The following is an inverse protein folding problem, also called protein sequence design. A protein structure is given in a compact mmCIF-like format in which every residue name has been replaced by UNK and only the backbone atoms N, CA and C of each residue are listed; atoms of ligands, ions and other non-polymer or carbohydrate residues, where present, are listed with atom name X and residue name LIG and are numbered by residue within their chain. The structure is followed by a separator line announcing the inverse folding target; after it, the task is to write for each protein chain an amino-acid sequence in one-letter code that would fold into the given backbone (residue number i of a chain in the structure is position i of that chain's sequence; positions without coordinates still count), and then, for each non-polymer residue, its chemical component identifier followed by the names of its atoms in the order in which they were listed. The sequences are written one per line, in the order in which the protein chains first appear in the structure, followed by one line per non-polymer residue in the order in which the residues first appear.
data_IF_047904867111
#
_entry.id   IF_047904867111
#
_cell.length_a   1.000
_cell.length_b   1.000
_cell.length_c   1.000
_cell.angle_alpha   90.00
_cell.angle_beta   90.00
_cell.angle_gamma   90.00
#
_symmetry.space_group_name_H-M   'P 1'
#
loop_
_entity.id
_entity.type
_entity.pdbx_description
1 polymer ?
#
# COMPACT_ATOMS: atom_id res chain seq x y z
N UNK A 1 16.01 18.57 -14.38
CA UNK A 1 16.89 17.32 -14.95
C UNK A 1 15.85 16.71 -16.04
N UNK A 2 15.78 16.54 -17.83
CA UNK A 2 14.97 16.00 -18.54
C UNK A 2 15.36 14.26 -18.39
N UNK A 3 14.75 13.53 -17.25
CA UNK A 3 15.06 12.07 -17.65
C UNK A 3 15.58 11.66 -18.90
N UNK A 4 16.21 10.68 -19.41
CA UNK A 4 17.25 9.96 -20.23
C UNK A 4 16.47 9.10 -20.66
N UNK A 5 15.82 8.91 -22.01
CA UNK A 5 15.35 7.32 -22.29
C UNK A 5 15.80 6.13 -21.52
N UNK A 6 16.77 6.27 -21.10
CA UNK A 6 17.89 5.29 -19.92
C UNK A 6 17.07 5.39 -18.58
N UNK A 7 16.97 6.37 -18.24
CA UNK A 7 16.44 6.50 -16.75
C UNK A 7 14.72 5.76 -16.79
N UNK A 8 14.28 5.20 -17.84
CA UNK A 8 12.97 4.78 -18.12
C UNK A 8 13.16 3.25 -17.35
N UNK A 9 14.54 2.42 -18.06
CA UNK A 9 15.18 1.18 -17.52
C UNK A 9 15.98 1.29 -17.10
N UNK A 10 15.30 1.21 -15.90
CA UNK A 10 16.59 1.25 -14.76
C UNK A 10 16.38 -0.15 -13.52
N UNK A 11 16.67 -0.96 -14.13
CA UNK A 11 16.19 -2.40 -13.63
C UNK A 11 16.06 -3.45 -15.15
N UNK A 12 16.27 -4.66 -14.33
CA UNK A 12 16.24 -5.74 -15.36
C UNK A 12 14.78 -6.03 -16.04
N UNK A 13 14.77 -6.13 -17.36
CA UNK A 13 13.77 -6.47 -18.78
C UNK A 13 13.54 -7.68 -19.10
N UNK A 14 12.41 -8.13 -18.87
CA UNK A 14 11.95 -9.08 -19.78
C UNK A 14 11.30 -9.37 -20.59
N UNK A 15 11.84 -10.14 -21.50
CA UNK A 15 11.33 -10.33 -23.14
C UNK A 15 11.04 -11.52 -23.63
N UNK A 16 9.59 -11.41 -23.93
CA UNK A 16 8.75 -12.18 -24.56
C UNK A 16 8.49 -12.95 -25.87
N UNK A 17 9.26 -13.67 -26.55
CA UNK A 17 9.30 -14.05 -27.86
C UNK A 17 9.50 -15.20 -28.42
N UNK A 18 8.27 -16.10 -29.10
CA UNK A 18 9.31 -17.09 -29.98
C UNK A 18 10.12 -17.24 -30.75
N UNK A 19 10.48 -16.45 -31.33
CA UNK A 19 11.93 -16.31 -32.43
C UNK A 19 12.53 -15.65 -31.88
N UNK A 20 13.10 -15.39 -30.72
CA UNK A 20 14.39 -15.03 -30.42
C UNK A 20 15.62 -15.96 -30.64
N UNK A 21 16.29 -15.51 -31.10
CA UNK A 21 17.60 -15.85 -32.02
C UNK A 21 17.14 -16.47 -33.43
N UNK A 22 15.52 -16.02 -33.97
CA UNK A 22 15.58 -16.93 -35.15
C UNK A 22 15.24 -15.41 -36.46
N UNK A 23 14.35 -14.81 -35.85
CA UNK A 23 14.38 -13.33 -36.30
C UNK A 23 14.76 -12.40 -35.88
N UNK A 24 15.43 -11.26 -37.06
CA UNK A 24 16.54 -10.19 -36.59
C UNK A 24 15.54 -9.02 -35.62
N UNK A 25 13.91 -9.66 -35.78
CA UNK A 25 13.13 -8.17 -34.90
C UNK A 25 13.52 -8.15 -33.65
N UNK A 26 13.31 -9.22 -33.33
CA UNK A 26 13.46 -9.42 -31.29
C UNK A 26 14.78 -9.10 -31.49
N UNK A 27 16.08 -10.00 -32.26
CA UNK A 27 17.30 -9.52 -31.66
C UNK A 27 18.11 -8.24 -31.95
N UNK A 28 17.30 -7.36 -32.31
CA UNK A 28 17.93 -6.15 -32.59
C UNK A 28 17.25 -5.25 -31.98
N UNK A 29 16.28 -5.33 -31.04
CA UNK A 29 15.85 -5.47 -29.69
C UNK A 29 16.41 -5.56 -28.56
N UNK A 30 17.11 -6.83 -28.47
CA UNK A 30 17.66 -7.76 -27.11
C UNK A 30 19.23 -7.21 -27.54
N UNK A 31 19.50 -6.42 -28.62
CA UNK A 31 21.22 -5.92 -28.97
C UNK A 31 20.97 -4.56 -28.26
N UNK A 32 19.70 -3.79 -28.76
CA UNK A 32 19.87 -2.15 -28.11
C UNK A 32 19.83 -2.65 -26.10
N UNK A 33 19.34 -3.72 -25.54
CA UNK A 33 19.38 -3.27 -24.00
C UNK A 33 20.63 -4.13 -24.12
N UNK A 34 21.22 -5.30 -24.52
CA UNK A 34 22.50 -5.44 -24.43
C UNK A 34 23.64 -4.21 -24.37
N UNK A 35 23.32 -3.32 -25.65
CA UNK A 35 23.82 -2.53 -25.63
C UNK A 35 24.41 -1.09 -24.63
N UNK A 36 23.19 -1.09 -24.10
CA UNK A 36 23.10 -0.22 -23.13
C UNK A 36 23.32 -1.05 -21.48
N UNK A 37 23.83 -2.04 -21.60
CA UNK A 37 23.81 -3.22 -20.20
C UNK A 37 22.66 -3.31 -19.00
N UNK A 38 21.61 -3.14 -19.66
CA UNK A 38 20.35 -3.39 -19.14
C UNK A 38 20.10 -5.42 -19.01
N UNK A 39 20.18 -6.04 -18.05
CA UNK A 39 20.08 -7.48 -17.76
C UNK A 39 18.95 -8.09 -18.04
N UNK A 40 18.80 -8.67 -18.94
CA UNK A 40 17.51 -9.55 -20.06
C UNK A 40 16.94 -10.58 -19.44
N UNK A 41 15.90 -11.02 -18.68
CA UNK A 41 15.80 -12.30 -19.31
C UNK A 41 14.61 -12.53 -20.50
N UNK A 42 15.40 -13.69 -20.74
CA UNK A 42 14.70 -13.48 -22.71
C UNK A 42 13.93 -15.13 -22.01
N UNK A 43 12.39 -15.11 -22.43
CA UNK A 43 11.26 -16.31 -22.61
C UNK A 43 10.85 -16.39 -23.92
N UNK A 44 11.16 -17.85 -24.53
CA UNK A 44 10.28 -17.82 -25.76
C UNK A 44 8.96 -18.43 -25.46
N UNK A 45 8.57 -18.58 -24.56
CA UNK A 45 7.28 -19.02 -23.99
C UNK A 45 6.55 -18.11 -22.69
N UNK A 46 4.84 -18.12 -22.93
CA UNK A 46 4.57 -17.55 -21.63
C UNK A 46 4.65 -18.39 -20.40
N UNK A 47 5.74 -17.94 -18.98
CA UNK A 47 5.36 -18.17 -18.05
C UNK A 47 4.29 -18.84 -17.27
N UNK A 48 4.10 -19.77 -16.49
CA UNK A 48 2.88 -19.95 -15.80
C UNK A 48 2.84 -18.99 -14.93
N UNK A 49 1.23 -18.34 -14.10
CA UNK A 49 0.66 -16.92 -13.73
C UNK A 49 1.76 -17.10 -12.60
N UNK A 50 1.46 -18.21 -11.47
CA UNK A 50 2.34 -18.22 -10.27
C UNK A 50 3.53 -17.83 -10.53
N UNK A 51 4.57 -17.87 -11.47
CA UNK A 51 5.83 -17.73 -11.75
C UNK A 51 5.93 -15.85 -11.30
N UNK A 52 5.02 -15.25 -11.84
CA UNK A 52 4.64 -13.83 -11.29
C UNK A 52 5.06 -13.15 -10.54
N UNK A 53 5.30 -13.87 -8.96
CA UNK A 53 5.66 -13.73 -7.83
C UNK A 53 6.99 -12.59 -7.67
N UNK A 54 7.85 -13.29 -8.44
CA UNK A 54 9.51 -13.20 -9.07
C UNK A 54 9.48 -11.98 -9.98
N UNK A 55 8.67 -11.75 -10.28
CA UNK A 55 8.74 -10.16 -11.69
C UNK A 55 8.84 -8.92 -10.95
N UNK A 56 8.26 -8.61 -9.84
CA UNK A 56 7.71 -7.50 -8.91
C UNK A 56 8.90 -6.85 -9.00
N UNK A 57 10.04 -6.74 -8.89
CA UNK A 57 11.50 -6.13 -9.46
C UNK A 57 11.81 -5.77 -10.55
N UNK A 58 11.32 -6.32 -11.88
CA UNK A 58 11.35 -5.92 -12.85
C UNK A 58 11.38 -4.68 -13.15
N UNK A 59 11.79 -4.02 -14.18
CA UNK A 59 11.77 -2.51 -14.98
C UNK A 59 10.48 -2.13 -16.10
N UNK A 60 10.02 -3.46 -16.79
CA UNK A 60 9.44 -3.20 -17.90
C UNK A 60 9.61 -5.06 -18.48
N UNK A 61 8.26 -5.36 -18.82
CA UNK A 61 7.88 -6.52 -19.92
C UNK A 61 7.51 -6.00 -20.93
N UNK A 62 8.39 -6.85 -22.39
CA UNK A 62 8.07 -6.43 -23.54
C UNK A 62 7.95 -7.94 -24.09
N UNK A 63 6.86 -7.83 -24.51
CA UNK A 63 6.15 -9.56 -25.13
C UNK A 63 5.50 -9.34 -26.67
N UNK A 64 6.16 -9.86 -27.53
CA UNK A 64 5.43 -10.82 -28.45
C UNK A 64 3.56 -10.88 -28.56
N UNK A 65 2.78 -10.40 -29.57
CA UNK A 65 1.68 -10.80 -29.58
C UNK A 65 1.36 -11.48 -30.01
N UNK A 66 2.05 -12.42 -31.13
CA UNK A 66 1.96 -13.51 -31.84
C UNK A 66 2.57 -14.74 -31.62
N UNK A 67 2.83 -14.85 -30.30
CA UNK A 67 3.38 -16.40 -29.40
C UNK A 67 2.17 -17.62 -29.73
N UNK A 68 3.43 -17.81 -30.42
CA UNK A 68 3.36 -19.82 -30.60
C UNK A 68 3.58 -20.46 -29.87
N UNK A 69 2.88 -20.37 -28.73
CA UNK A 69 3.45 -22.03 -27.79
C UNK A 69 3.93 -23.17 -28.57
N UNK A 70 4.52 -23.71 -30.02
CA UNK A 70 4.58 -24.75 -30.38
C UNK A 70 5.67 -25.20 -29.93
N UNK A 71 5.63 -26.29 -29.08
CA UNK A 71 6.39 -27.06 -28.60
C UNK A 71 7.73 -27.36 -29.40
N UNK A 72 9.15 -27.76 -29.33
CA UNK A 72 10.23 -27.54 -30.04
C UNK A 72 9.93 -29.42 -30.53
N UNK A 73 8.60 -29.98 -31.06
CA UNK A 73 8.64 -30.83 -31.85
C UNK A 73 8.50 -30.27 -33.01
N UNK A 74 9.77 -30.94 -33.91
CA UNK A 74 10.66 -30.67 -35.13
C UNK A 74 9.63 -30.87 -36.59
N UNK A 75 7.96 -31.60 -36.31
CA UNK A 75 7.13 -31.87 -37.08
C UNK A 75 6.23 -30.80 -37.83
N UNK A 76 5.88 -29.42 -37.07
CA UNK A 76 5.34 -28.82 -37.93
C UNK A 76 5.60 -27.63 -38.15
N UNK A 77 6.77 -27.54 -38.95
CA UNK A 77 7.12 -26.45 -39.77
C UNK A 77 5.75 -25.61 -40.57
N UNK A 78 4.93 -24.98 -39.76
CA UNK A 78 4.01 -24.16 -40.99
C UNK A 78 4.43 -23.05 -41.79
N UNK A 79 4.47 -23.88 -42.93
CA UNK A 79 4.83 -22.81 -44.32
C UNK A 79 4.30 -21.60 -44.47
N UNK A 80 5.16 -20.63 -44.80
CA UNK A 80 4.88 -19.23 -44.81
C UNK A 80 3.76 -19.48 -45.27
N UNK A 81 2.73 -18.38 -45.61
CA UNK A 81 1.29 -18.24 -45.90
C UNK A 81 -0.30 -19.30 -45.28
N UNK A 82 0.24 -20.69 -44.61
CA UNK A 82 -0.98 -21.05 -44.34
C UNK A 82 -1.60 -20.18 -42.99
N UNK A 83 -2.93 -19.85 -43.66
CA UNK A 83 -3.70 -19.41 -42.56
C UNK A 83 -3.97 -20.68 -41.58
N UNK A 84 -3.51 -19.70 -39.93
CA UNK A 84 -3.93 -20.68 -38.86
C UNK A 84 -5.05 -20.52 -38.36
N UNK A 85 -5.75 -21.55 -38.01
CA UNK A 85 -7.03 -21.64 -37.79
C UNK A 85 -7.56 -20.89 -36.79
N UNK A 86 -8.40 -19.99 -37.19
CA UNK A 86 -9.63 -19.29 -36.63
C UNK A 86 -9.48 -19.52 -35.05
N UNK A 87 -9.80 -20.82 -34.70
CA UNK A 87 -9.82 -21.19 -33.36
C UNK A 87 -8.56 -21.22 -32.58
N UNK A 88 -7.14 -21.54 -33.21
CA UNK A 88 -6.31 -21.65 -33.05
C UNK A 88 -5.62 -19.60 -32.61
N UNK A 89 -6.16 -19.01 -33.37
CA UNK A 89 -5.43 -17.78 -33.07
C UNK A 89 -6.74 -16.56 -32.09
N UNK A 90 -7.44 -17.28 -31.81
CA UNK A 90 -8.97 -16.77 -30.74
C UNK A 90 -8.29 -17.87 -29.02
N UNK A 91 -7.89 -18.77 -29.07
CA UNK A 91 -7.10 -19.23 -27.98
C UNK A 91 -5.62 -18.67 -27.57
N UNK A 92 -4.31 -18.47 -28.72
CA UNK A 92 -3.34 -17.55 -28.43
C UNK A 92 -3.71 -16.32 -28.01
N UNK A 93 -4.76 -15.46 -28.48
CA UNK A 93 -4.86 -13.80 -27.78
C UNK A 93 -5.83 -14.13 -26.42
N UNK A 94 -6.79 -15.23 -26.22
CA UNK A 94 -7.30 -15.59 -24.79
C UNK A 94 -6.46 -15.86 -23.50
N UNK A 95 -4.76 -16.31 -24.03
CA UNK A 95 -3.77 -17.09 -23.07
C UNK A 95 -3.11 -15.73 -23.12
N UNK A 96 -2.83 -14.86 -23.58
CA UNK A 96 -2.40 -13.47 -23.63
C UNK A 96 -3.47 -12.42 -22.94
N UNK A 97 -4.15 -12.69 -23.30
CA UNK A 97 -5.34 -11.58 -22.44
C UNK A 97 -5.10 -12.45 -20.66
N UNK A 98 -5.09 -13.44 -20.38
CA UNK A 98 -5.08 -14.03 -19.25
C UNK A 98 -3.76 -13.95 -18.74
N UNK A 99 -2.86 -14.02 -19.62
CA UNK A 99 -1.19 -13.58 -18.65
C UNK A 99 -1.20 -11.74 -18.36
N UNK A 100 -1.72 -11.05 -19.02
CA UNK A 100 -1.78 -10.13 -18.70
C UNK A 100 -2.60 -9.75 -18.01
N UNK A 101 -3.79 -9.46 -17.85
CA UNK A 101 -4.55 -10.00 -17.00
C UNK A 101 -3.57 -10.10 -14.88
N UNK A 102 -3.09 -11.41 -15.30
CA UNK A 102 -2.14 -11.75 -14.37
C UNK A 102 -1.73 -10.55 -13.79
N UNK A 103 -0.21 -10.04 -14.64
CA UNK A 103 0.70 -8.99 -14.84
C UNK A 103 -0.16 -8.36 -13.90
N UNK A 104 -1.23 -7.07 -14.89
CA UNK A 104 -1.56 -6.13 -14.39
C UNK A 104 -2.21 -5.94 -12.45
N UNK A 105 -2.54 -7.29 -12.12
CA UNK A 105 -3.17 -7.72 -10.91
C UNK A 105 -2.13 -8.25 -9.81
N UNK A 106 -0.50 -8.48 -10.07
CA UNK A 106 0.56 -8.96 -9.43
C UNK A 106 1.01 -7.99 -9.00
N UNK A 107 1.39 -7.41 -10.39
CA UNK A 107 2.70 -5.83 -10.34
C UNK A 107 1.86 -4.40 -10.69
N UNK A 108 3.26 -3.54 -10.78
CA UNK A 108 2.55 -2.20 -11.34
C UNK A 108 3.50 -1.84 -12.47
N UNK A 109 4.00 -3.26 -13.18
CA UNK A 109 4.91 -3.08 -14.37
C UNK A 109 4.35 -2.43 -16.14
N UNK A 110 5.17 -1.93 -16.43
CA UNK A 110 4.76 -1.31 -17.47
C UNK A 110 4.63 -2.65 -18.54
N UNK A 111 3.80 -3.00 -19.54
CA UNK A 111 3.99 -3.80 -20.24
C UNK A 111 3.67 -3.26 -21.89
N UNK A 112 4.46 -3.44 -22.67
CA UNK A 112 5.06 -3.29 -24.05
C UNK A 112 4.49 -4.40 -24.79
N UNK A 113 4.02 -4.46 -25.79
CA UNK A 113 3.09 -5.42 -26.74
C UNK A 113 4.00 -5.01 -27.74
N UNK A 114 4.82 -5.94 -28.50
CA UNK A 114 5.43 -5.66 -29.90
C UNK A 114 4.19 -6.20 -30.79
N UNK A 115 3.93 -5.77 -31.79
CA UNK A 115 3.00 -6.78 -32.88
C UNK A 115 3.74 -6.05 -34.26
N UNK A 116 3.17 -7.07 -35.10
CA UNK A 116 3.09 -7.21 -36.76
C UNK A 116 1.63 -7.02 -36.67
N UNK A 117 0.61 -7.68 -36.60
CA UNK A 117 -0.30 -7.37 -36.42
C UNK A 117 -1.45 -6.31 -36.55
N UNK A 118 -2.39 -5.55 -37.10
CA UNK A 118 -2.84 -4.33 -37.38
C UNK A 118 -3.26 -3.86 -35.78
N UNK A 119 -2.92 -3.00 -35.23
CA UNK A 119 -2.72 -2.41 -34.20
C UNK A 119 -4.48 -2.21 -33.51
N UNK A 120 -4.91 -1.79 -34.07
CA UNK A 120 -6.62 -1.31 -33.93
C UNK A 120 -7.06 -3.26 -33.62
N UNK A 121 -6.54 -3.73 -34.14
CA UNK A 121 -7.16 -5.12 -33.79
C UNK A 121 -6.41 -5.79 -32.49
N UNK A 122 -5.51 -5.38 -32.33
CA UNK A 122 -4.63 -5.75 -30.74
C UNK A 122 -5.32 -4.61 -29.97
N UNK A 123 -5.19 -3.41 -30.17
CA UNK A 123 -5.96 -2.58 -29.09
C UNK A 123 -7.52 -3.06 -28.99
N UNK A 124 -8.04 -3.41 -29.68
CA UNK A 124 -9.56 -3.89 -29.69
C UNK A 124 -9.60 -5.21 -28.70
N UNK A 125 -9.28 -5.68 -28.83
CA UNK A 125 -9.07 -7.20 -27.71
C UNK A 125 -8.90 -6.66 -26.46
N UNK A 126 -7.52 -5.87 -26.51
CA UNK A 126 -7.23 -5.81 -25.02
C UNK A 126 -8.72 -4.76 -24.17
N UNK A 127 -9.40 -3.78 -25.33
CA UNK A 127 -10.14 -3.05 -24.51
C UNK A 127 -11.34 -4.01 -24.08
N UNK A 128 -11.59 -4.63 -24.67
CA UNK A 128 -13.00 -5.90 -24.84
C UNK A 128 -12.58 -6.72 -23.33
N UNK A 129 -11.13 -7.28 -23.54
CA UNK A 129 -11.54 -8.09 -21.88
C UNK A 129 -10.98 -6.89 -20.92
N UNK A 130 -10.37 -5.58 -20.60
CA UNK A 130 -10.08 -5.33 -19.46
C UNK A 130 -10.74 -3.71 -19.65
N UNK A 131 -11.25 -2.97 -20.15
CA UNK A 131 -11.99 -2.04 -19.79
C UNK A 131 -13.36 -1.88 -18.90
N UNK A 132 -13.65 -2.81 -19.00
CA UNK A 132 -14.58 -2.92 -17.51
C UNK A 132 -14.59 -3.51 -16.60
N UNK A 133 -13.26 -4.16 -16.12
CA UNK A 133 -12.82 -4.81 -15.25
C UNK A 133 -11.71 -3.78 -14.62
N UNK A 134 -10.46 -3.58 -15.54
CA UNK A 134 -9.45 -2.54 -15.13
C UNK A 134 -9.42 -1.50 -16.26
N UNK A 135 -10.08 -0.15 -15.93
CA UNK A 135 -10.25 0.89 -16.81
C UNK A 135 -8.88 1.52 -17.22
N UNK A 136 -8.09 1.66 -16.25
CA UNK A 136 -6.79 2.34 -16.19
C UNK A 136 -5.44 1.63 -17.01
N UNK A 137 -5.93 0.05 -17.02
CA UNK A 137 -5.20 -0.82 -18.03
C UNK A 137 -3.93 0.08 -18.85
N UNK A 138 -4.66 0.56 -19.89
CA UNK A 138 -3.99 1.57 -20.88
C UNK A 138 -2.96 2.65 -20.01
N UNK A 139 -2.82 2.59 -18.50
CA UNK A 139 -2.15 3.37 -18.39
C UNK A 139 -0.86 2.82 -17.85
N UNK A 140 -0.74 1.19 -18.31
CA UNK A 140 0.35 0.32 -18.11
C UNK A 140 0.62 -0.46 -19.15
N UNK A 141 -0.10 -0.82 -19.82
CA UNK A 141 -0.55 -1.77 -21.40
C UNK A 141 -0.55 -0.61 -22.45
N UNK A 142 1.05 -1.24 -22.91
CA UNK A 142 1.00 -0.24 -24.90
C UNK A 142 1.22 -1.16 -25.85
N UNK A 143 0.35 -0.87 -27.01
CA UNK A 143 0.94 -1.75 -28.29
C UNK A 143 1.59 -0.50 -29.16
N UNK A 144 2.82 -1.78 -29.87
CA UNK A 144 3.56 -1.15 -30.16
C UNK A 144 3.46 -2.00 -31.51
N UNK A 145 4.29 -1.02 -32.98
CA UNK A 145 4.44 -1.89 -33.88
C UNK A 145 5.51 -2.50 -34.20
N UNK A 146 6.19 -4.05 -34.43
CA UNK A 146 7.57 -4.33 -34.15
C UNK A 146 8.72 -2.88 -34.85
N UNK A 147 8.20 -2.34 -35.96
CA UNK A 147 9.01 -1.43 -36.62
C UNK A 147 9.45 -0.34 -35.87
N UNK A 148 8.31 0.38 -34.75
CA UNK A 148 8.58 1.44 -33.85
C UNK A 148 9.73 0.99 -33.20
N UNK A 149 9.66 0.11 -32.53
CA UNK A 149 10.83 -0.01 -31.69
C UNK A 149 12.21 -0.02 -32.26
N UNK A 150 12.39 -0.12 -33.58
CA UNK A 150 13.33 0.02 -34.20
C UNK A 150 14.02 1.57 -35.07
N UNK A 151 15.54 1.89 -34.87
CA UNK A 151 15.98 1.82 -33.76
C UNK A 151 15.97 2.49 -32.52
N UNK A 152 14.96 3.19 -32.14
CA UNK A 152 15.15 3.77 -31.19
C UNK A 152 14.50 3.24 -29.53
N UNK A 153 13.90 1.80 -29.54
CA UNK A 153 13.41 1.24 -28.59
C UNK A 153 13.44 2.21 -26.85
N UNK A 154 14.35 2.64 -26.30
CA UNK A 154 14.57 2.83 -25.38
C UNK A 154 13.55 4.90 -25.36
N UNK A 155 13.78 5.17 -26.48
CA UNK A 155 13.61 6.54 -26.84
C UNK A 155 11.54 6.46 -27.00
N UNK A 156 11.35 5.26 -27.96
CA UNK A 156 9.88 5.55 -27.76
C UNK A 156 9.26 4.68 -26.85
N UNK A 157 10.10 3.59 -25.98
CA UNK A 157 9.34 3.58 -24.67
C UNK A 157 9.51 4.93 -23.35
N UNK A 158 10.71 5.47 -23.68
CA UNK A 158 10.81 6.27 -23.13
C UNK A 158 10.08 7.76 -23.19
N UNK A 159 9.84 8.13 -24.02
CA UNK A 159 8.34 8.82 -24.16
C UNK A 159 7.25 8.60 -23.98
N UNK A 160 6.77 7.19 -23.89
CA UNK A 160 5.78 6.83 -23.62
C UNK A 160 5.71 6.23 -22.31
N UNK A 161 6.35 6.44 -21.16
CA UNK A 161 6.22 6.35 -19.82
C UNK A 161 6.51 8.24 -19.32
N UNK A 162 7.59 8.88 -20.44
CA UNK A 162 7.27 10.37 -19.66
C UNK A 162 6.37 11.26 -19.78
N UNK A 163 4.90 10.43 -21.07
CA UNK A 163 3.47 10.92 -20.80
C UNK A 163 2.67 10.14 -19.85
N UNK A 164 3.10 9.53 -19.09
CA UNK A 164 2.30 9.21 -17.66
C UNK A 164 3.03 9.94 -16.39
N UNK A 165 2.62 10.31 -15.92
CA UNK A 165 2.74 10.65 -14.43
C UNK A 165 3.23 9.76 -13.62
N UNK A 166 2.23 8.96 -13.42
CA UNK A 166 1.98 8.07 -12.18
C UNK A 166 3.05 6.62 -12.58
N UNK A 167 3.75 6.06 -13.82
CA UNK A 167 5.03 5.59 -14.14
C UNK A 167 5.96 5.95 -13.55
N UNK A 168 6.19 7.70 -14.06
CA UNK A 168 7.23 8.32 -13.66
C UNK A 168 7.41 8.16 -11.72
N UNK A 169 6.17 8.46 -11.24
CA UNK A 169 6.36 8.04 -9.58
C UNK A 169 6.70 7.44 -9.61
N UNK A 170 5.75 6.41 -9.84
CA UNK A 170 6.69 5.01 -9.49
C UNK A 170 7.83 4.59 -9.82
N UNK A 171 8.50 4.90 -10.65
CA UNK A 171 9.90 4.83 -10.66
C UNK A 171 10.80 5.74 -9.93
N UNK A 172 10.48 6.78 -9.83
CA UNK A 172 10.95 7.57 -8.79
C UNK A 172 11.58 7.40 -7.68
N UNK A 173 9.81 7.03 -7.20
CA UNK A 173 10.03 6.03 -5.65
C UNK A 173 10.63 5.12 -5.43
N UNK A 174 10.82 3.67 -6.62
CA UNK A 174 11.31 2.58 -6.08
C UNK A 174 13.09 2.83 -6.20
N UNK A 175 13.55 3.76 -7.52
CA UNK A 175 15.04 4.03 -7.18
C UNK A 175 15.71 4.80 -5.42
N UNK A 176 14.54 5.61 -4.92
CA UNK A 176 14.92 6.48 -3.98
C UNK A 176 14.58 5.41 -2.54
N UNK A 177 13.79 4.41 -3.04
CA UNK A 177 13.18 3.04 -2.18
C UNK A 177 14.24 2.52 -1.63
N UNK A 178 14.83 1.54 -3.15
CA UNK A 178 16.37 0.95 -3.29
C UNK A 178 17.38 1.48 -2.82
N UNK A 179 17.51 2.27 -3.03
CA UNK A 179 18.53 3.05 -1.99
C UNK A 179 18.46 3.48 -0.82
N UNK A 180 17.30 3.95 -0.31
CA UNK A 180 17.35 4.33 1.45
C UNK A 180 17.46 2.80 1.93
N UNK A 181 16.64 1.75 1.42
CA UNK A 181 17.46 0.19 1.93
C UNK A 181 18.54 -0.41 1.87
N UNK A 182 19.18 -0.27 0.84
CA UNK A 182 20.81 -0.46 0.63
C UNK A 182 21.28 0.28 2.12
N UNK A 183 21.48 1.87 1.76
CA UNK A 183 22.10 2.53 2.68
C UNK A 183 21.78 1.91 4.19
N UNK A 184 20.09 1.81 4.54
CA UNK A 184 19.79 0.83 5.89
C UNK A 184 20.70 -0.15 6.56
N UNK A 185 20.68 -1.15 5.61
CA UNK A 185 21.59 -2.18 5.66
C UNK A 185 23.11 -2.14 5.91
N UNK A 186 23.33 -1.51 5.41
CA UNK A 186 24.90 -1.24 5.50
C UNK A 186 25.07 -0.60 6.87
N UNK A 187 24.51 0.33 6.85
CA UNK A 187 24.68 1.10 8.32
C UNK A 187 24.78 0.17 9.34
N UNK A 188 23.51 -0.31 9.52
CA UNK A 188 23.15 -1.53 10.27
C UNK A 188 24.29 -2.44 10.66
N UNK A 189 24.96 -3.25 9.38
CA UNK A 189 25.87 -4.10 9.27
C UNK A 189 26.99 -3.33 9.89
N UNK A 190 27.92 -2.02 9.44
CA UNK A 190 28.53 -1.66 10.23
C UNK A 190 28.51 -1.36 11.17
N UNK A 191 27.39 -0.73 12.31
CA UNK A 191 26.97 -0.48 13.48
C UNK A 191 27.37 -2.05 14.53
N UNK A 192 27.02 -2.85 13.74
CA UNK A 192 27.12 -4.24 14.63
C UNK A 192 26.80 -5.15 13.20
N UNK A 193 27.63 -6.27 13.11
CA UNK A 193 27.87 -7.18 12.28
C UNK A 193 26.78 -8.58 12.02
N UNK A 194 26.59 -8.96 13.37
CA UNK A 194 25.03 -9.17 13.75
C UNK A 194 24.10 -8.61 14.67
N UNK A 195 24.09 -7.25 13.80
CA UNK A 195 22.57 -6.51 15.19
C UNK A 195 21.42 -6.74 14.54
N UNK A 196 21.12 -7.85 13.91
CA UNK A 196 19.39 -8.82 14.49
C UNK A 196 19.68 -9.57 15.46
N UNK A 197 20.84 -10.34 15.94
CA UNK A 197 20.95 -11.06 17.23
C UNK A 197 20.46 -9.70 18.42
N UNK A 198 21.01 -8.94 18.21
CA UNK A 198 21.12 -7.70 19.09
C UNK A 198 19.73 -7.33 19.43
N UNK A 199 18.93 -6.95 18.09
CA UNK A 199 17.54 -6.76 18.27
C UNK A 199 17.17 -7.62 18.86
N UNK A 200 17.29 -9.10 18.22
CA UNK A 200 16.87 -10.48 19.18
C UNK A 200 16.73 -10.45 20.66
N UNK A 201 17.83 -10.14 21.22
CA UNK A 201 18.27 -10.46 22.47
C UNK A 201 17.21 -9.10 23.24
N UNK A 202 17.16 -7.89 22.48
CA UNK A 202 16.36 -6.83 23.40
C UNK A 202 15.32 -7.37 23.41
N UNK A 203 14.55 -7.41 22.38
CA UNK A 203 12.94 -7.72 22.05
C UNK A 203 12.57 -9.21 23.21
N UNK A 204 13.58 -9.92 23.08
CA UNK A 204 13.33 -11.02 24.07
C UNK A 204 13.11 -10.87 25.70
N UNK A 205 14.73 -9.62 25.73
CA UNK A 205 14.44 -9.45 26.96
C UNK A 205 12.96 -8.45 27.74
N UNK A 206 12.50 -8.28 26.70
CA UNK A 206 11.42 -6.88 26.68
C UNK A 206 9.93 -7.88 26.55
N UNK A 207 10.36 -9.23 26.16
CA UNK A 207 8.90 -10.23 26.26
C UNK A 207 8.05 -9.38 24.62
N UNK A 208 9.00 -8.62 23.27
CA UNK A 208 8.34 -7.95 22.60
C UNK A 208 8.08 -9.24 21.34
N UNK A 209 7.25 -9.18 20.36
CA UNK A 209 7.42 -9.33 19.06
C UNK A 209 8.69 -9.15 17.99
N UNK A 210 9.08 -10.55 17.78
CA UNK A 210 10.32 -9.88 17.37
C UNK A 210 10.01 -9.57 15.81
N UNK A 211 8.94 -10.02 14.78
CA UNK A 211 9.09 -9.44 13.40
C UNK A 211 8.59 -8.32 13.62
N UNK A 212 7.37 -7.88 14.97
CA UNK A 212 7.05 -6.48 14.69
C UNK A 212 7.84 -5.79 14.86
N UNK A 213 8.82 -5.62 15.68
CA UNK A 213 9.97 -5.01 16.38
C UNK A 213 10.87 -4.52 14.81
N UNK A 214 11.16 -5.82 14.48
CA UNK A 214 12.27 -5.59 13.06
C UNK A 214 11.39 -5.13 12.14
N UNK A 215 10.13 -5.25 11.87
CA UNK A 215 9.32 -4.41 10.28
C UNK A 215 9.55 -2.79 10.98
N UNK A 216 9.19 -2.76 12.41
CA UNK A 216 8.87 -1.16 12.75
C UNK A 216 10.20 -0.46 12.07
N UNK A 217 11.44 -0.91 13.28
CA UNK A 217 13.14 -0.48 13.11
C UNK A 217 13.29 -0.23 11.13
N UNK A 218 13.03 -1.49 10.68
CA UNK A 218 13.51 -1.34 9.35
C UNK A 218 12.87 -0.41 8.33
N UNK A 219 11.51 -0.64 8.61
CA UNK A 219 10.16 0.39 7.64
C UNK A 219 10.91 1.95 8.24
N UNK A 220 10.74 2.33 9.12
CA UNK A 220 11.15 3.43 9.45
C UNK A 220 12.23 3.64 9.49
N UNK A 221 13.28 3.23 9.66
CA UNK A 221 14.59 4.23 9.03
C UNK A 221 14.90 3.55 7.59
N UNK A 222 13.79 3.09 6.70
CA UNK A 222 14.16 3.21 5.09
C UNK A 222 13.16 4.45 4.82
N UNK A 223 11.57 4.71 5.51
CA UNK A 223 11.20 5.97 5.15
C UNK A 223 11.47 7.20 5.17
N UNK A 224 12.34 7.53 6.57
CA UNK A 224 13.14 8.73 6.87
C UNK A 224 13.96 8.86 5.84
N UNK A 225 14.31 8.00 5.27
CA UNK A 225 15.97 8.35 4.53
C UNK A 225 15.20 8.62 2.91
N UNK A 226 13.95 7.89 2.25
CA UNK A 226 13.25 8.02 1.35
C UNK A 226 13.68 10.12 1.26
N UNK A 227 14.40 10.44 0.25
CA UNK A 227 14.03 12.48 0.38
C UNK A 227 13.42 12.33 -1.12
N UNK A 228 12.99 13.82 -1.37
CA UNK A 228 12.22 14.64 -2.11
C UNK A 228 12.41 13.32 -3.56
N UNK A 229 11.19 13.23 -4.08
CA UNK A 229 11.25 12.87 -5.24
C UNK A 229 11.96 13.29 -6.55
N UNK A 230 12.84 12.81 -7.24
CA UNK A 230 13.22 13.90 -8.37
C UNK A 230 12.35 12.67 -9.92
N UNK A 231 11.24 14.29 -10.22
CA UNK A 231 10.26 13.51 -10.73
C UNK A 231 10.33 15.10 -11.78
N UNK A 232 10.12 14.98 -13.17
CA UNK A 232 10.12 16.26 -14.29
C UNK A 232 8.64 16.41 -14.20
N UNK A 233 7.65 16.59 -13.60
CA UNK A 233 6.05 16.35 -13.96
C UNK A 233 6.36 17.99 -14.56
N UNK A 234 5.10 17.59 -15.54
CA UNK A 234 4.43 18.91 -16.96
C UNK A 234 3.81 19.55 -15.54
N UNK A 235 3.34 21.11 -16.37
CA UNK A 235 2.60 21.98 -16.27
C UNK A 235 1.17 20.81 -15.87
N UNK A 236 0.78 21.67 -14.86
CA UNK A 236 -0.84 21.31 -14.84
C UNK A 236 -2.04 22.30 -15.27
N UNK A 237 -2.62 22.37 -16.27
CA UNK A 237 -3.57 23.54 -16.71
C UNK A 237 -4.31 23.69 -15.81
N UNK A 238 -4.34 24.65 -14.38
CA UNK A 238 -5.11 25.23 -13.55
C UNK A 238 -6.41 26.09 -14.26
N UNK A 239 -7.44 25.45 -14.80
CA UNK A 239 -8.44 26.17 -15.21
C UNK A 239 -9.49 25.72 -14.92
N UNK A 240 -10.14 26.02 -13.58
CA UNK A 240 -11.46 25.69 -13.24
C UNK A 240 -11.81 24.77 -12.22
N UNK A 241 -12.83 24.32 -11.94
CA UNK A 241 -13.09 23.19 -10.47
C UNK A 241 -12.34 22.00 -11.02
N UNK A 242 -11.89 21.28 -9.92
CA UNK A 242 -11.38 20.02 -9.86
C UNK A 242 -12.18 18.77 -11.20
N UNK A 243 -12.04 18.60 -11.93
CA UNK A 243 -12.61 17.75 -13.40
C UNK A 243 -13.05 16.04 -12.56
N UNK A 244 -12.86 15.76 -11.34
CA UNK A 244 -13.30 14.72 -10.26
C UNK A 244 -12.89 14.97 -9.10
N UNK A 245 -13.60 15.80 -8.10
CA UNK A 245 -13.39 15.72 -6.91
C UNK A 245 -13.21 14.83 -5.81
N UNK A 246 -14.30 13.74 -6.57
CA UNK A 246 -14.56 12.49 -6.06
C UNK A 246 -13.23 11.59 -5.70
N UNK A 247 -12.89 11.18 -7.49
CA UNK A 247 -11.58 10.46 -7.24
C UNK A 247 -10.27 11.18 -6.78
N UNK A 248 -10.10 12.48 -6.59
CA UNK A 248 -9.19 13.20 -5.83
C UNK A 248 -9.36 12.57 -4.22
N UNK A 249 -10.95 13.13 -4.15
CA UNK A 249 -10.88 12.62 -2.26
C UNK A 249 -10.92 10.86 -2.43
N UNK A 250 -11.16 9.93 -3.26
CA UNK A 250 -10.27 8.25 -3.16
C UNK A 250 -8.92 8.58 -2.87
N UNK A 251 -8.29 9.11 -3.81
CA UNK A 251 -6.72 9.10 -4.02
C UNK A 251 -6.21 9.70 -2.61
N UNK A 252 -6.67 10.77 -1.95
CA UNK A 252 -6.16 10.93 -0.74
C UNK A 252 -6.92 10.40 0.29
N UNK A 253 -7.59 9.47 0.82
CA UNK A 253 -8.08 8.50 1.21
C UNK A 253 -7.51 7.37 1.80
N UNK A 254 -7.22 6.83 0.22
CA UNK A 254 -6.43 5.70 0.06
C UNK A 254 -4.66 6.05 1.14
N UNK A 255 -4.46 7.48 0.81
CA UNK A 255 -3.35 8.12 1.46
C UNK A 255 -3.43 8.05 3.20
N UNK A 256 -4.40 7.58 3.74
CA UNK A 256 -5.25 7.92 4.97
C UNK A 256 -5.60 6.59 5.78
N UNK A 257 -5.80 6.10 4.88
CA UNK A 257 -6.29 4.43 5.36
C UNK A 257 -5.90 3.63 4.59
N UNK A 258 -5.80 2.45 5.54
CA UNK A 258 -5.34 0.96 5.09
C UNK A 258 -5.99 0.30 5.19
N UNK A 259 -7.45 -0.39 4.14
CA UNK A 259 -8.41 -1.43 4.41
C UNK A 259 -7.15 -3.25 5.36
N UNK A 260 -8.66 -3.74 6.28
CA UNK A 260 -7.64 -4.61 6.87
C UNK A 260 -7.56 -5.82 6.03
N UNK A 261 -7.61 -5.82 4.60
CA UNK A 261 -7.03 -7.03 3.77
C UNK A 261 -5.83 -6.82 3.47
N UNK A 262 -5.26 -5.69 3.60
CA UNK A 262 -3.76 -5.23 3.89
C UNK A 262 -3.21 -5.42 5.18
N UNK A 263 -3.83 -5.32 6.25
CA UNK A 263 -3.19 -6.00 7.64
C UNK A 263 -2.75 -6.77 8.21
N UNK A 264 -1.98 -6.96 9.19
CA UNK A 264 -1.69 -8.24 9.41
C UNK A 264 -2.87 -8.70 10.49
N UNK A 265 -3.52 -9.85 10.42
CA UNK A 265 -4.67 -10.60 11.07
C UNK A 265 -4.52 -10.36 12.23
N UNK A 266 -3.22 -10.82 13.12
CA UNK A 266 -3.05 -10.67 14.53
C UNK A 266 -2.78 -9.49 15.61
N UNK A 267 -2.91 -8.36 14.74
CA UNK A 267 -2.12 -7.03 15.18
C UNK A 267 -2.95 -6.12 15.28
N UNK A 268 -2.88 -5.57 16.36
CA UNK A 268 -4.05 -3.88 16.75
C UNK A 268 -3.02 -3.01 16.54
N UNK A 269 -3.63 -1.96 15.88
CA UNK A 269 -2.68 -1.08 16.94
C UNK A 269 -3.71 0.80 16.55
N UNK A 270 -3.05 1.92 17.01
CA UNK A 270 -3.68 2.55 17.23
C UNK A 270 -3.95 3.04 15.60
N UNK A 271 -5.84 3.50 15.58
CA UNK A 271 -6.08 4.03 14.71
C UNK A 271 -7.24 2.97 13.44
N UNK A 272 -7.01 1.82 14.18
CA UNK A 272 -7.50 0.70 13.50
C UNK A 272 -9.38 0.89 13.87
N UNK A 273 -9.70 0.73 13.11
CA UNK A 273 -11.55 0.82 12.22
C UNK A 273 -11.97 -0.29 12.92
N UNK A 274 -13.39 -0.09 13.63
CA UNK A 274 -14.03 -1.27 13.99
C UNK A 274 -15.87 -1.01 13.58
N UNK A 275 -16.21 -2.07 13.15
CA UNK A 275 -17.87 -2.05 12.95
C UNK A 275 -18.50 -3.00 14.02
N UNK A 276 -19.95 -3.51 14.26
CA UNK A 276 -20.55 -4.14 14.89
C UNK A 276 -20.23 -5.21 13.64
N UNK A 277 -20.28 -6.62 13.93
CA UNK A 277 -19.87 -7.98 13.26
C UNK A 277 -21.56 -8.27 12.63
N UNK A 278 -21.12 -8.30 11.43
CA UNK A 278 -22.61 -8.25 10.43
C UNK A 278 -23.21 -6.97 9.89
N UNK A 279 -22.21 -5.84 9.90
CA UNK A 279 -22.65 -4.56 9.75
C UNK A 279 -21.92 -4.39 7.96
N UNK A 280 -22.82 -3.86 7.04
CA UNK A 280 -22.57 -4.34 5.60
C UNK A 280 -22.55 -2.18 5.72
N UNK A 281 -21.74 -1.88 4.39
CA UNK A 281 -21.60 -0.74 3.97
C UNK A 281 -22.99 -0.17 3.31
N UNK A 282 -23.68 0.91 3.57
CA UNK A 282 -22.44 2.31 4.01
C UNK A 282 -22.75 1.92 5.98
N UNK A 283 -21.47 2.28 6.44
CA UNK A 283 -21.68 2.25 7.94
C UNK A 283 -21.75 3.44 8.18
N UNK A 284 -22.75 3.03 9.71
CA UNK A 284 -23.39 4.21 10.00
C UNK A 284 -22.67 4.69 10.89
N UNK A 285 -22.04 4.18 11.58
CA UNK A 285 -20.61 4.08 12.76
C UNK A 285 -19.82 3.20 13.00
N UNK A 286 -18.95 4.40 13.04
CA UNK A 286 -17.33 3.17 13.43
C UNK A 286 -16.64 3.73 14.71
N UNK A 287 -16.21 2.77 15.31
CA UNK A 287 -15.30 2.72 16.36
C UNK A 287 -13.69 3.11 16.02
N UNK A 288 -13.12 4.16 16.36
CA UNK A 288 -11.72 3.99 16.15
C UNK A 288 -11.02 3.85 17.68
N UNK A 289 -10.14 3.16 17.33
CA UNK A 289 -9.07 2.63 18.47
C UNK A 289 -8.00 3.87 18.48
N UNK A 290 -8.26 4.70 19.77
CA UNK A 290 -6.61 5.68 20.24
C UNK A 290 -6.22 4.93 21.46
N UNK A 291 -6.38 3.74 21.79
CA UNK A 291 -5.48 3.10 22.51
C UNK A 291 -4.09 3.03 22.40
N UNK A 292 -3.23 3.92 22.95
CA UNK A 292 -1.70 4.20 22.66
C UNK A 292 -1.26 2.07 22.30
N UNK A 293 -0.12 2.23 21.48
CA UNK A 293 0.18 0.98 20.94
C UNK A 293 1.28 0.53 21.92
N UNK A 294 1.58 1.01 22.74
CA UNK A 294 2.27 0.63 23.84
C UNK A 294 1.20 -0.38 24.88
N UNK A 295 0.37 -0.17 25.01
CA UNK A 295 -0.74 -0.57 25.94
C UNK A 295 -1.55 -1.62 25.34
N UNK A 296 -1.25 -1.93 23.66
CA UNK A 296 -1.89 -2.37 22.74
C UNK A 296 -0.79 -4.25 22.56
N UNK A 297 0.12 -4.09 23.36
CA UNK A 297 0.95 -5.45 23.50
C UNK A 297 0.52 -7.08 24.00
N UNK A 298 0.78 -8.10 23.24
CA UNK A 298 0.19 -9.32 23.55
C UNK A 298 0.38 -9.82 24.89
N UNK A 299 1.21 -8.98 26.00
CA UNK A 299 1.30 -9.32 27.41
C UNK A 299 0.51 -9.83 28.07
N UNK A 300 -1.21 -8.94 27.71
CA UNK A 300 -1.66 -8.72 28.73
C UNK A 300 -3.21 -9.41 27.97
N UNK A 301 -3.68 -10.25 29.21
CA UNK A 301 -4.43 -11.52 28.75
C UNK A 301 -6.02 -10.26 28.03
N UNK A 302 -5.59 -9.08 28.93
CA UNK A 302 -7.02 -8.31 28.57
C UNK A 302 -6.40 -6.70 28.54
N UNK A 303 -6.95 -6.38 26.93
CA UNK A 303 -6.91 -4.97 26.50
C UNK A 303 -7.62 -4.02 26.99
N UNK A 304 -7.44 -2.85 27.23
CA UNK A 304 -7.97 -1.61 27.63
C UNK A 304 -8.38 -1.04 26.08
N UNK A 305 -8.78 -1.29 25.64
CA UNK A 305 -9.71 -0.68 24.83
C UNK A 305 -10.52 1.18 24.86
N UNK A 306 -9.92 2.07 24.37
CA UNK A 306 -10.67 3.52 24.43
C UNK A 306 -10.73 3.48 23.07
N UNK A 307 -12.22 4.05 22.83
CA UNK A 307 -12.20 4.64 20.93
C UNK A 307 -13.16 5.71 21.24
N UNK A 308 -12.84 6.35 19.99
CA UNK A 308 -13.93 7.29 19.51
C UNK A 308 -14.67 6.68 18.76
N UNK A 309 -16.29 7.33 19.00
CA UNK A 309 -17.43 7.16 17.62
C UNK A 309 -17.10 7.93 16.81
N UNK A 310 -16.86 7.10 15.64
CA UNK A 310 -17.18 8.52 14.19
C UNK A 310 -18.77 8.16 13.46
N UNK A 311 -19.29 9.10 13.42
CA UNK A 311 -20.97 8.91 13.15
C UNK A 311 -21.34 9.44 11.18
N UNK A 312 -21.42 8.73 10.09
CA UNK A 312 -21.47 8.93 8.88
C UNK A 312 -21.96 10.43 9.09
N UNK A 313 -21.63 11.44 8.35
CA UNK A 313 -22.65 12.73 8.33
C UNK A 313 -23.21 12.22 6.81
N UNK A 314 -24.66 12.47 7.35
CA UNK A 314 -26.01 12.67 6.62
C UNK A 314 -25.74 13.65 5.49
N UNK A 315 -24.98 14.45 5.27
CA UNK A 315 -25.30 15.12 3.87
C UNK A 315 -24.64 14.66 3.00
N UNK A 316 -25.53 14.43 2.13
CA UNK A 316 -25.88 14.75 0.59
C UNK A 316 -25.07 15.69 0.44
N UNK A 317 -24.04 15.56 -0.28
CA UNK A 317 -22.75 16.69 -1.16
C UNK A 317 -23.73 18.17 -1.61
N UNK A 318 -24.41 18.53 -0.89
CA UNK A 318 -24.73 20.27 -1.28
C UNK A 318 -23.94 20.97 -1.31
N UNK A 319 -23.35 21.91 -2.24
CA UNK A 319 -22.24 22.15 -2.54
C UNK A 319 -22.41 23.79 -1.48
N UNK A 320 -22.26 23.40 -0.46
CA UNK A 320 -22.31 24.49 0.85
C UNK A 320 -21.19 25.86 0.30
N UNK A 321 -21.62 26.83 0.12
CA UNK A 321 -20.60 27.99 -0.33
C UNK A 321 -20.35 28.26 0.65
N UNK A 322 -20.25 28.28 1.90
CA UNK A 322 -19.92 28.25 3.05
C UNK A 322 -19.55 27.58 3.98
N UNK A 323 -18.70 26.37 3.62
CA UNK A 323 -17.70 25.66 4.20
C UNK A 323 -16.74 25.98 5.01
N UNK A 324 -16.34 27.27 4.93
CA UNK A 324 -15.53 28.11 5.64
C UNK A 324 -16.11 28.11 6.77
N UNK A 325 -17.42 29.30 6.61
CA UNK A 325 -17.90 29.36 7.34
C UNK A 325 -18.83 28.67 9.05
N UNK A 326 -19.40 27.23 7.80
CA UNK A 326 -19.68 26.03 8.51
C UNK A 326 -18.84 25.93 9.58
N UNK A 327 -17.48 25.59 9.07
CA UNK A 327 -16.39 24.40 9.32
C UNK A 327 -16.03 26.01 10.74
N UNK A 328 -15.72 27.22 10.80
CA UNK A 328 -15.66 28.04 11.58
C UNK A 328 -16.57 28.37 12.80
N UNK A 329 -17.93 27.62 12.30
CA UNK A 329 -19.30 28.04 13.39
C UNK A 329 -18.96 26.40 14.37
N UNK A 330 -18.47 25.18 13.73
CA UNK A 330 -17.76 24.39 14.33
C UNK A 330 -16.69 24.56 15.03
N UNK A 331 -15.63 24.90 14.20
CA UNK A 331 -14.65 24.92 15.39
C UNK A 331 -14.92 26.32 16.83
N UNK A 332 -16.08 26.64 17.00
CA UNK A 332 -16.49 27.14 17.81
C UNK A 332 -17.74 26.73 18.98
N UNK A 333 -18.18 25.73 18.34
CA UNK A 333 -19.60 24.84 19.04
C UNK A 333 -18.70 24.20 19.99
N UNK A 334 -18.90 23.81 21.36
CA UNK A 334 -18.37 23.33 22.22
C UNK A 334 -17.96 21.98 22.09
N UNK A 335 -18.69 21.31 21.09
CA UNK A 335 -18.53 20.01 20.43
C UNK A 335 -17.36 19.95 19.34
N UNK A 336 -16.27 19.42 19.96
CA UNK A 336 -14.77 19.30 18.89
C UNK A 336 -15.32 18.01 17.98
N UNK A 337 -15.94 18.55 16.96
CA UNK A 337 -16.06 17.46 16.16
C UNK A 337 -15.07 17.63 14.85
N UNK A 338 -14.10 16.48 14.47
CA UNK A 338 -13.16 16.07 13.48
C UNK A 338 -14.01 15.79 12.28
N UNK A 339 -14.09 16.32 11.16
CA UNK A 339 -14.45 15.84 9.77
C UNK A 339 -13.74 14.78 9.50
N UNK A 340 -13.65 13.69 9.34
CA UNK A 340 -12.73 12.76 8.71
C UNK A 340 -13.42 11.95 7.41
N UNK A 341 -12.75 11.65 6.48
CA UNK A 341 -13.35 10.45 5.41
C UNK A 341 -12.62 8.99 5.89
N UNK A 342 -13.37 8.37 5.90
CA UNK A 342 -13.03 6.94 6.39
C UNK A 342 -13.14 5.71 5.42
N UNK A 343 -12.84 5.01 5.60
CA UNK A 343 -12.99 3.66 4.44
C UNK A 343 -13.84 3.15 4.18
N UNK A 344 -14.96 3.90 2.98
CA UNK A 344 -16.34 2.79 2.29
C UNK A 344 -16.32 3.62 1.16
N UNK A 345 -16.62 2.55 0.10
CA UNK A 345 -16.30 3.15 -1.36
C UNK A 345 -16.92 4.48 -1.58
N UNK A 346 -17.86 4.96 -0.86
CA UNK A 346 -18.73 6.25 -1.44
C UNK A 346 -17.46 7.45 -0.46
N UNK A 347 -16.65 7.05 -0.08
CA UNK A 347 -15.85 7.74 0.80
C UNK A 347 -16.45 9.30 1.08
N UNK A 348 -17.58 8.63 2.11
CA UNK A 348 -18.33 9.34 2.90
C UNK A 348 -17.63 9.88 4.34
N UNK A 349 -17.86 11.21 4.50
CA UNK A 349 -17.74 12.05 5.50
C UNK A 349 -18.11 11.44 6.65
N UNK A 350 -17.11 11.20 8.08
CA UNK A 350 -17.87 10.78 9.41
C UNK A 350 -17.55 11.96 10.17
N UNK A 351 -18.22 12.08 11.14
CA UNK A 351 -18.10 13.35 12.18
C UNK A 351 -17.76 12.90 13.67
N UNK A 352 -16.43 12.75 14.45
CA UNK A 352 -15.84 12.25 15.28
C UNK A 352 -16.10 13.28 16.52
N UNK A 353 -17.11 13.10 17.66
CA UNK A 353 -17.26 13.88 18.76
C UNK A 353 -15.83 13.67 19.14
N UNK A 354 -14.71 14.22 19.78
CA UNK A 354 -13.47 14.11 20.14
C UNK A 354 -13.72 13.48 21.83
N UNK A 355 -14.73 15.06 22.25
CA UNK A 355 -15.32 14.40 23.73
C UNK A 355 -16.06 13.84 23.90
N UNK A 356 -16.41 12.53 23.00
CA UNK A 356 -17.14 11.29 23.44
C UNK A 356 -16.49 10.26 23.04
N UNK A 357 -15.71 9.70 24.24
CA UNK A 357 -15.27 8.39 24.19
C UNK A 357 -15.37 7.20 25.14
N UNK A 358 -15.55 6.05 25.04
CA UNK A 358 -15.85 4.79 25.37
C UNK A 358 -14.48 3.95 26.06
N UNK A 359 -14.21 3.60 26.71
CA UNK A 359 -13.19 2.77 27.34
C UNK A 359 -13.81 1.12 28.27
N UNK A 360 -13.50 0.02 26.85
CA UNK A 360 -13.83 -1.22 27.44
C UNK A 360 -12.94 -2.15 27.62
N UNK A 361 -12.75 -3.29 28.47
CA UNK A 361 -11.92 -4.26 28.94
C UNK A 361 -12.11 -5.33 27.68
N UNK A 362 -11.32 -5.46 26.81
CA UNK A 362 -11.47 -6.35 25.60
C UNK A 362 -10.52 -7.75 25.40
N UNK A 363 -11.05 -9.11 25.88
CA UNK A 363 -10.02 -10.31 25.64
C UNK A 363 -9.80 -10.88 24.40
N UNK A 364 -9.09 -10.65 23.59
CA UNK A 364 -8.96 -11.19 22.43
C UNK A 364 -8.92 -12.82 22.65
N UNK A 365 -9.70 -13.21 21.52
CA UNK A 365 -9.51 -14.58 21.18
C UNK A 365 -8.92 -15.45 20.17
N UNK A 366 -7.89 -16.49 20.68
CA UNK A 366 -6.49 -16.70 19.76
C UNK A 366 -7.61 -18.42 19.66
N UNK A 367 -7.86 -18.93 18.29
CA UNK A 367 -7.92 -19.91 18.05
C UNK A 367 -6.47 -20.63 16.99
N UNK A 368 -6.50 -21.85 17.07
CA UNK A 368 -5.72 -22.24 15.93
C UNK A 368 -6.04 -21.86 14.75
N UNK A 369 -6.84 -21.06 14.71
CA UNK A 369 -7.05 -20.84 12.54
C UNK A 369 -7.27 -19.30 12.52
N UNK A 370 -7.39 -18.87 13.50
CA UNK A 370 -8.00 -17.46 14.14
C UNK A 370 -7.68 -15.88 14.85
N UNK A 371 -7.41 -15.39 15.05
CA UNK A 371 -7.24 -14.35 16.12
C UNK A 371 -8.30 -13.18 16.05
N UNK A 372 -9.27 -13.22 16.81
CA UNK A 372 -10.73 -12.70 17.33
C UNK A 372 -9.52 -11.61 18.27
N UNK A 373 -9.31 -10.35 17.70
CA UNK A 373 -8.76 -8.93 18.11
C UNK A 373 -9.75 -8.83 19.32
N UNK A 374 -11.29 -8.23 18.79
CA UNK A 374 -12.24 -8.00 19.50
C UNK A 374 -13.48 -8.72 19.21
N UNK A 375 -14.18 -9.37 20.25
CA UNK A 375 -15.38 -9.91 19.81
C UNK A 375 -16.52 -9.31 19.72
N UNK A 376 -17.64 -9.71 18.77
CA UNK A 376 -18.34 -8.66 18.39
C UNK A 376 -18.07 -7.81 17.49
N UNK A 377 -17.02 -7.40 16.57
CA UNK A 377 -16.55 -6.41 16.29
C UNK A 377 -16.01 -6.83 14.98
N UNK A 378 -15.77 -6.22 13.62
CA UNK A 378 -14.94 -6.62 12.60
C UNK A 378 -13.98 -5.17 12.45
N UNK A 379 -13.22 -5.48 12.32
CA UNK A 379 -12.12 -4.52 11.92
C UNK A 379 -12.04 -3.96 9.93
N UNK A 380 -12.23 -2.97 10.03
CA UNK A 380 -12.33 -2.84 8.08
C UNK A 380 -11.29 -2.35 8.19
N UNK A 381 -10.47 -1.41 8.79
CA UNK A 381 -8.88 -0.95 8.35
C UNK A 381 -8.08 -0.38 9.50
N UNK A 382 -7.19 0.61 9.18
CA UNK A 382 -6.87 1.29 9.81
C UNK A 382 -6.34 2.74 9.39
N UNK A 383 -6.72 3.95 10.28
CA UNK A 383 -6.23 5.66 9.78
C UNK A 383 -4.58 5.55 9.97
N UNK A 384 -4.13 5.67 8.97
CA UNK A 384 -2.94 6.23 9.08
C UNK A 384 -2.15 7.34 9.82
N UNK A 385 -1.08 7.70 10.37
CA UNK A 385 -0.57 8.88 10.59
C UNK A 385 -0.30 9.87 9.43
N UNK A 386 -0.46 10.91 9.49
CA UNK A 386 -0.58 11.98 10.87
C UNK A 386 -1.63 11.83 11.40
N UNK A 387 -2.61 11.25 10.61
CA UNK A 387 -4.31 11.56 10.89
C UNK A 387 -5.10 10.72 12.28
N UNK A 388 -4.18 9.89 12.26
CA UNK A 388 -4.64 8.33 13.93
C UNK A 388 -3.46 9.58 15.20
N UNK A 389 -2.51 10.04 14.87
CA UNK A 389 -1.37 10.94 15.34
C UNK A 389 -2.21 12.30 16.20
N UNK A 390 -3.39 13.17 14.76
CA UNK A 390 -3.69 13.99 14.94
C UNK A 390 -5.08 13.98 16.23
N UNK A 391 -5.72 12.83 16.25
CA UNK A 391 -6.54 11.89 16.57
C UNK A 391 -6.49 11.57 17.78
N UNK A 392 -5.49 11.42 18.58
CA UNK A 392 -4.46 10.75 19.86
C UNK A 392 -3.96 12.12 20.14
N UNK A 393 -3.50 12.97 19.52
CA UNK A 393 -3.57 14.54 20.30
C UNK A 393 -3.94 15.59 21.03
N UNK A 394 -5.25 15.32 20.33
CA UNK A 394 -6.64 16.15 20.05
C UNK A 394 -7.33 15.32 21.73
N UNK A 395 -7.33 13.61 21.46
CA UNK A 395 -7.63 12.94 22.86
C UNK A 395 -6.86 13.44 24.07
N UNK A 396 -5.61 13.79 23.58
CA UNK A 396 -4.68 13.79 24.82
C UNK A 396 -4.71 14.83 25.51
N UNK A 397 -4.99 16.06 25.24
CA UNK A 397 -5.73 17.10 25.58
C UNK A 397 -6.59 17.08 26.92
N UNK A 398 -7.73 16.19 26.57
CA UNK A 398 -9.02 15.51 27.00
C UNK A 398 -8.92 14.76 27.95
N UNK A 399 -7.49 13.74 27.81
CA UNK A 399 -7.62 11.83 27.99
C UNK A 399 -5.88 11.63 29.18
N UNK A 400 -5.31 12.33 28.34
CA UNK A 400 -3.78 11.62 29.11
C UNK A 400 -3.32 12.39 30.48
N UNK A 401 -3.21 11.63 31.20
CA UNK A 401 -2.93 11.83 32.52
C UNK A 401 -1.35 12.48 32.04
N UNK A 402 -1.45 13.77 32.53
CA UNK A 402 0.30 14.05 32.74
C UNK A 402 1.13 13.32 32.95
N UNK A 403 2.35 12.97 31.88
CA UNK A 403 2.75 11.77 31.91
C UNK A 403 3.65 11.59 33.43
N UNK A 404 3.61 10.65 33.84
CA UNK A 404 4.10 10.16 35.12
C UNK A 404 4.39 9.03 34.16
N UNK A 405 5.38 8.16 34.52
CA UNK A 405 5.75 7.48 34.08
C UNK A 405 5.22 5.95 35.19
N UNK A 406 5.08 4.52 34.43
CA UNK A 406 4.97 3.72 35.24
C UNK A 406 5.12 3.54 36.62
N UNK A 407 4.39 4.03 37.62
CA UNK A 407 5.14 4.13 38.88
C UNK A 407 4.79 2.80 39.42
N UNK A 408 5.58 2.43 40.72
CA UNK A 408 4.83 1.01 41.28
C UNK A 408 3.47 1.15 41.75
N UNK A 409 3.20 0.14 41.84
CA UNK A 409 1.42 -0.39 42.01
C UNK A 409 1.31 0.79 43.51
N UNK A 410 1.93 0.53 44.32
CA UNK A 410 2.16 0.61 45.73
C UNK A 410 2.19 1.80 46.10
N UNK A 411 2.41 3.16 44.99
CA UNK A 411 2.29 4.00 44.88
C UNK A 411 0.95 4.89 45.30
N UNK A 412 0.09 4.18 44.88
CA UNK A 412 -1.47 4.61 44.70
C UNK A 412 -2.17 3.53 45.86
N UNK A 413 -1.41 3.05 46.82
CA UNK A 413 -1.89 2.50 48.26
C UNK A 413 -1.67 3.89 49.01
N UNK A 414 -3.79 3.50 49.59
CA UNK A 414 -4.03 4.38 50.36
C UNK A 414 -3.01 4.27 51.57
N UNK A 415 -2.43 5.73 51.95
CA UNK A 415 -1.73 6.15 52.58
C UNK A 415 -2.64 5.84 54.08
N UNK A 416 -1.64 4.54 54.58
CA UNK A 416 -1.49 3.65 55.76
C UNK A 416 -1.72 5.09 57.10
N UNK A 417 -3.04 5.42 57.63
CA UNK A 417 -3.11 6.20 58.78
C UNK A 417 -2.40 5.54 59.68
N UNK A 418 -1.46 6.01 60.09
CA UNK A 418 -0.87 5.44 61.36
C UNK A 418 -1.39 5.65 62.35
N UNK A 419 -2.83 6.00 63.02
CA UNK A 419 -3.18 5.87 64.47
C UNK A 419 -2.12 5.94 65.46
N UNK A 420 -1.14 7.07 65.85
CA UNK A 420 -0.38 6.92 66.78
C UNK A 420 -1.39 6.91 68.07
N UNK A 421 -1.24 5.28 68.53
CA UNK A 421 -1.97 5.02 69.74
C UNK A 421 -1.04 6.16 71.01
N UNK A 422 -1.45 7.16 71.62
CA UNK A 422 -0.90 7.81 72.66
C UNK A 422 -1.47 6.70 73.58
N UNK A 423 0.21 6.46 74.46
CA UNK A 423 0.06 5.47 75.82
C UNK A 423 -0.08 6.46 76.80
N UNK A 424 -1.02 6.48 77.45
CA UNK A 424 -1.59 6.56 78.68
C UNK A 424 -1.14 5.79 79.55
N UNK A 425 -0.09 5.89 80.22
CA UNK A 425 0.25 5.47 81.43
C UNK A 425 1.29 6.28 82.32
N UNK A 426 0.83 6.59 83.77
CA UNK A 426 1.83 6.44 84.59
C UNK A 426 2.30 8.02 84.58
N UNK A 427 1.36 9.20 85.46
CA UNK A 427 1.88 9.75 86.81
C UNK A 427 0.81 9.79 87.98
N UNK A 428 0.49 9.29 88.92
CA UNK A 428 -0.31 9.57 90.10
C UNK A 428 0.45 8.75 91.04
N UNK A 429 1.26 8.73 91.97
CA UNK A 429 1.52 8.71 93.56
C UNK A 429 1.82 9.73 94.20
N UNK A 430 1.21 10.56 95.03
CA UNK A 430 1.62 10.60 96.18
C UNK A 430 0.31 10.78 97.07
#
# INVERSE_FOLDING_TARGET
MTMTALDVVRGAAVVIDDRIGQETDIDDLLKQLDDEAVPTVKLKKLPPTDALVHWRQFALIVMDWALTDVDDDPEIEIPRGVQVPSTLSQEVVGRNINFIGALLEQTALPVFIATNEALDEVSTALRDAFEATTPTYAERVHVFSKSELKPNLFETIGRWISSRPALQILNAWRRAYVAAEIDVFHQFSRAQHDWVASVQRAAKADETEIPVMLRDLIAANVLNRIGPLEVALGDVVLDGALDDATALRRVLHYGAVVPDSSLAPAEVSTGDLFVPQGASEPFREISILLTPECDLTLRDDKWRFTTLTAIRNPRESKLSKNRVAEAWKLSRSREWFLTVNLLTEDCAEYDIAVNEWSSETVVPTRTDDDFVIWPGRTRIGRLLPPYSTFLQQSFASVAIRKGMPRLPADLYDPAVTVTQTRDTSAADAE
#
